data_IF_977432491712
#
_entry.id   IF_977432491712
#
_cell.length_a   1.000
_cell.length_b   1.000
_cell.length_c   1.000
_cell.angle_alpha   90.00
_cell.angle_beta   90.00
_cell.angle_gamma   90.00
#
_symmetry.space_group_name_H-M   'P 1'
#
loop_
_entity.id
_entity.type
_entity.pdbx_description
1 polymer ?
#
# COMPACT_ATOMS: atom_id res chain seq x y z
N UNK A 1 -10.65 9.69 -7.39
CA UNK A 1 -10.28 8.53 -7.06
C UNK A 1 -10.82 8.08 -5.64
N UNK A 2 -12.03 7.60 -5.35
CA UNK A 2 -12.56 7.69 -4.21
C UNK A 2 -12.27 6.48 -3.57
N UNK A 3 -10.98 6.17 -2.94
CA UNK A 3 -10.58 4.97 -2.53
C UNK A 3 -11.63 4.97 -0.93
N UNK A 4 -12.47 3.96 -0.90
CA UNK A 4 -13.72 3.73 -0.05
C UNK A 4 -13.08 3.13 1.47
N UNK A 5 -12.36 4.09 2.72
CA UNK A 5 -11.48 3.48 3.44
C UNK A 5 -12.52 2.61 4.50
N UNK A 6 -12.90 1.37 4.25
CA UNK A 6 -13.48 0.80 4.93
C UNK A 6 -13.16 -0.02 6.48
N UNK A 7 -13.89 -0.28 7.51
CA UNK A 7 -13.04 -0.77 8.84
C UNK A 7 -12.86 -2.31 8.50
N UNK A 8 -13.11 -2.69 7.84
CA UNK A 8 -12.71 -4.29 7.16
C UNK A 8 -11.68 -4.14 6.39
N UNK A 9 -11.27 -2.75 5.42
CA UNK A 9 -9.74 -2.94 4.85
C UNK A 9 -8.60 -2.66 6.12
N UNK A 10 -9.25 -1.64 7.29
CA UNK A 10 -8.20 -0.85 8.25
C UNK A 10 -7.84 -2.52 8.62
N UNK A 11 -8.74 -3.32 8.94
CA UNK A 11 -8.36 -4.43 9.75
C UNK A 11 -7.67 -5.62 9.12
N UNK A 12 -7.31 -5.39 7.69
CA UNK A 12 -6.72 -6.20 7.06
C UNK A 12 -5.32 -5.56 6.53
N UNK A 13 -5.60 -4.38 6.82
CA UNK A 13 -3.85 -3.93 6.69
C UNK A 13 -3.25 -3.67 8.02
N UNK A 14 -3.85 -4.08 9.14
CA UNK A 14 -3.64 -4.88 10.51
C UNK A 14 -2.89 -5.42 10.61
N UNK A 15 -3.30 -6.94 10.02
CA UNK A 15 -3.08 -7.99 9.67
C UNK A 15 -2.17 -8.21 9.13
N UNK A 16 -1.96 -7.18 7.99
CA UNK A 16 -0.78 -7.34 7.55
C UNK A 16 0.87 -6.94 7.85
N UNK A 17 0.12 -5.68 8.94
CA UNK A 17 1.05 -5.12 9.97
C UNK A 17 1.66 -6.67 10.94
N UNK A 18 0.67 -7.30 11.28
CA UNK A 18 1.57 -7.95 12.39
C UNK A 18 1.90 -9.42 11.36
N UNK A 19 1.68 -9.39 10.29
CA UNK A 19 2.61 -10.46 9.41
C UNK A 19 3.70 -9.63 9.46
N UNK A 20 3.99 -8.78 8.94
CA UNK A 20 5.60 -8.22 8.93
C UNK A 20 6.54 -8.26 9.73
N UNK A 21 5.81 -8.31 11.66
CA UNK A 21 6.41 -8.33 12.76
C UNK A 21 6.88 -9.74 12.87
N UNK A 22 6.13 -11.13 11.90
CA UNK A 22 6.45 -11.85 12.03
C UNK A 22 7.32 -12.79 12.03
N UNK A 23 8.33 -13.85 12.35
CA UNK A 23 9.58 -14.20 12.09
C UNK A 23 9.90 -14.82 10.97
N UNK A 24 8.79 -15.45 10.05
CA UNK A 24 8.90 -15.37 8.63
C UNK A 24 9.26 -14.36 7.64
N UNK A 25 9.21 -13.06 8.13
CA UNK A 25 9.05 -11.42 7.25
C UNK A 25 10.78 -11.37 8.33
N UNK A 26 11.50 -11.76 8.67
CA UNK A 26 12.89 -11.48 9.48
C UNK A 26 13.79 -11.36 7.89
N UNK A 27 13.65 -11.57 7.05
CA UNK A 27 14.84 -11.29 5.98
C UNK A 27 14.31 -9.98 5.63
N UNK A 28 12.82 -9.79 5.50
CA UNK A 28 12.54 -8.52 4.73
C UNK A 28 12.49 -7.30 5.84
N UNK A 29 12.43 -7.51 7.13
CA UNK A 29 12.72 -6.31 8.18
C UNK A 29 14.77 -6.15 8.44
N UNK A 30 15.89 -6.83 7.82
CA UNK A 30 16.91 -6.77 7.84
C UNK A 30 17.29 -5.94 6.07
N UNK A 31 16.23 -6.61 5.29
CA UNK A 31 16.46 -5.28 4.26
C UNK A 31 15.46 -3.80 4.50
N UNK A 32 15.11 -3.20 5.40
CA UNK A 32 14.73 -1.94 5.79
C UNK A 32 16.28 -1.33 6.30
N UNK A 33 17.38 -2.19 6.56
CA UNK A 33 18.89 -1.41 7.08
C UNK A 33 19.19 -1.10 5.72
N UNK A 34 18.97 -1.56 4.82
CA UNK A 34 20.15 -1.30 3.55
C UNK A 34 18.80 -0.68 2.44
N UNK A 35 18.26 0.75 3.15
CA UNK A 35 17.47 2.05 2.58
C UNK A 35 17.99 2.25 1.31
N UNK A 36 19.51 2.08 0.95
CA UNK A 36 19.73 2.52 -0.72
C UNK A 36 19.25 1.42 -2.01
N UNK A 37 19.67 0.49 -1.24
CA UNK A 37 18.84 -0.58 -2.41
C UNK A 37 17.74 -0.91 -2.23
N UNK A 38 16.72 -0.93 -0.80
CA UNK A 38 15.54 -0.78 -0.62
C UNK A 38 14.69 0.25 -0.66
N UNK A 39 14.98 1.49 -1.02
CA UNK A 39 14.01 2.67 -0.99
C UNK A 39 12.37 2.60 -1.26
N UNK A 40 11.80 1.81 -1.93
CA UNK A 40 10.67 1.56 -2.22
C UNK A 40 9.79 0.50 -0.97
N UNK A 41 10.33 -0.31 -0.68
CA UNK A 41 10.05 -0.80 0.67
C UNK A 41 9.57 0.24 1.73
N UNK A 42 10.50 0.99 2.31
CA UNK A 42 10.34 1.77 3.08
C UNK A 42 9.62 2.36 2.61
N UNK A 43 9.47 3.56 1.43
CA UNK A 43 8.18 4.15 0.82
C UNK A 43 6.80 3.67 1.09
N UNK A 44 6.93 1.85 1.00
CA UNK A 44 5.95 1.53 1.06
C UNK A 44 4.87 1.02 2.27
N UNK A 45 6.25 0.72 3.26
CA UNK A 45 5.71 1.01 4.48
C UNK A 45 5.45 2.15 5.34
N UNK A 46 5.67 3.17 5.37
CA UNK A 46 5.16 4.44 5.51
C UNK A 46 3.94 4.98 4.96
N UNK A 47 3.61 4.18 3.52
CA UNK A 47 1.97 4.18 2.91
C UNK A 47 1.05 3.61 3.55
N UNK A 48 1.71 2.26 3.83
CA UNK A 48 1.11 1.53 4.82
C UNK A 48 0.54 2.35 6.37
N UNK A 49 1.96 2.86 7.03
CA UNK A 49 1.58 3.58 8.11
C UNK A 49 0.50 4.56 8.03
N UNK A 50 0.69 5.39 6.73
CA UNK A 50 -0.55 6.57 6.52
C UNK A 50 -1.83 6.51 6.45
N UNK A 51 -2.06 5.00 6.15
CA UNK A 51 -3.22 4.47 6.17
C UNK A 51 -3.73 3.91 7.61
N UNK A 52 -3.44 3.39 8.42
CA UNK A 52 -3.60 3.41 9.72
C UNK A 52 -4.30 4.43 10.30
N UNK A 53 -5.28 3.99 10.98
CA UNK A 53 -5.58 4.53 12.39
C UNK A 53 -4.51 5.14 13.39
N UNK A 54 -4.59 5.60 14.60
CA UNK A 54 -3.52 5.03 15.93
C UNK A 54 -4.08 3.97 16.63
N UNK A 55 -4.13 2.79 15.77
CA UNK A 55 -4.00 1.76 16.67
C UNK A 55 -2.70 1.13 16.73
N UNK A 56 -2.92 0.04 17.43
CA UNK A 56 -1.67 -1.19 17.51
C UNK A 56 -0.81 -1.50 16.46
N UNK A 57 -1.52 -1.74 15.53
CA UNK A 57 -0.56 -2.19 14.35
C UNK A 57 0.33 -0.12 13.33
N UNK A 58 -0.24 0.34 13.74
CA UNK A 58 0.06 1.72 14.11
C UNK A 58 1.88 2.44 14.59
N UNK A 59 0.92 2.00 15.92
CA UNK A 59 2.19 1.91 17.19
C UNK A 59 3.58 1.07 16.77
N UNK A 60 3.29 -0.31 16.49
CA UNK A 60 4.07 -1.47 15.95
C UNK A 60 4.89 -1.25 15.07
N UNK A 61 4.46 -0.66 13.90
CA UNK A 61 5.05 -0.01 12.39
C UNK A 61 6.03 1.31 12.28
N UNK A 62 5.39 1.60 13.14
CA UNK A 62 6.15 2.85 13.31
C UNK A 62 7.21 3.07 14.79
N UNK A 63 7.13 2.29 15.34
CA UNK A 63 8.22 2.06 16.07
C UNK A 63 9.61 1.33 15.10
N UNK A 64 9.10 0.01 14.22
CA UNK A 64 9.85 -0.57 13.10
C UNK A 64 10.76 0.44 12.38
N UNK A 65 9.59 1.25 11.91
CA UNK A 65 10.54 2.39 10.74
C UNK A 65 11.11 3.46 11.58
N UNK A 66 11.32 3.63 12.74
CA UNK A 66 12.04 4.43 13.96
C UNK A 66 13.58 3.97 14.18
N UNK A 67 13.81 2.63 13.82
CA UNK A 67 14.79 1.81 13.98
C UNK A 67 15.74 1.68 12.77
N UNK A 68 14.88 2.56 11.37
CA UNK A 68 15.88 2.64 10.12
C UNK A 68 16.62 3.49 10.50
N UNK A 69 18.06 3.36 9.39
CA UNK A 69 18.36 4.20 9.45
C UNK A 69 18.39 5.62 8.43
N UNK A 70 18.24 6.65 8.75
CA UNK A 70 17.72 8.20 8.17
C UNK A 70 18.24 7.88 6.95
N UNK A 71 17.41 7.67 5.47
CA UNK A 71 17.71 7.71 4.87
C UNK A 71 18.42 8.89 4.32
N UNK A 72 18.41 10.29 4.75
CA UNK A 72 19.23 11.42 4.36
C UNK A 72 20.46 11.33 4.99
N UNK A 73 20.73 10.74 6.09
CA UNK A 73 21.88 10.88 6.46
C UNK A 73 23.05 9.39 5.44
N UNK A 74 22.41 8.76 4.70
CA UNK A 74 22.52 7.58 3.59
C UNK A 74 23.00 8.39 2.29
N UNK A 75 22.40 9.57 2.09
CA UNK A 75 22.14 9.98 1.21
C UNK A 75 23.58 11.23 0.58
N UNK A 76 24.36 11.42 1.48
CA UNK A 76 25.42 12.35 1.72
C UNK A 76 26.61 12.22 1.30
N UNK A 77 26.88 10.80 0.88
CA UNK A 77 27.80 10.12 0.05
C UNK A 77 27.92 9.90 -1.57
N UNK A 78 26.82 10.26 -1.83
CA UNK A 78 26.28 9.87 -3.74
C UNK A 78 25.77 10.78 -4.44
N UNK A 79 25.49 11.79 -3.83
CA UNK A 79 24.65 12.94 -5.05
C UNK A 79 25.80 14.30 -5.12
N UNK A 80 26.75 13.62 -5.17
CA UNK A 80 28.16 14.55 -5.77
C UNK A 80 28.21 14.22 -7.48
N UNK A 81 27.55 12.96 -7.87
CA UNK A 81 28.21 12.32 -9.13
C UNK A 81 26.71 11.39 -9.80
N UNK A 82 25.65 12.18 -10.23
CA UNK A 82 25.27 11.63 -11.82
C UNK A 82 24.43 12.13 -12.34
N UNK A 83 23.94 13.44 -12.62
CA UNK A 83 22.80 13.05 -13.99
C UNK A 83 23.55 12.51 -15.22
N UNK A 84 22.90 12.05 -15.78
CA UNK A 84 22.85 11.15 -16.80
C UNK A 84 21.56 11.93 -17.91
N UNK A 85 21.88 12.82 -18.77
CA UNK A 85 20.53 13.18 -19.74
C UNK A 85 20.42 11.89 -20.29
N UNK A 86 19.38 11.68 -19.91
CA UNK A 86 18.33 10.22 -20.60
C UNK A 86 18.29 10.96 -21.84
N UNK A 87 18.75 10.03 -22.80
CA UNK A 87 17.98 10.30 -24.23
C UNK A 87 16.69 9.36 -24.58
N UNK A 88 15.85 10.30 -24.87
CA UNK A 88 14.76 9.31 -25.31
C UNK A 88 14.38 7.90 -26.12
N UNK A 89 14.79 7.04 -26.14
CA UNK A 89 14.57 5.72 -26.80
C UNK A 89 12.98 5.60 -26.89
N UNK A 90 12.67 5.37 -28.09
CA UNK A 90 10.99 5.14 -28.56
C UNK A 90 10.03 3.76 -27.97
N UNK A 91 10.23 3.86 -26.81
CA UNK A 91 9.37 3.03 -26.35
C UNK A 91 7.90 3.22 -27.34
N UNK A 92 7.46 1.69 -27.22
CA UNK A 92 5.94 1.48 -28.08
C UNK A 92 5.07 2.67 -27.17
N UNK A 93 4.33 3.60 -27.81
CA UNK A 93 3.17 4.23 -27.04
C UNK A 93 2.24 3.58 -26.58
N UNK A 94 2.60 3.25 -25.04
CA UNK A 94 1.28 3.14 -24.40
C UNK A 94 0.10 3.88 -24.27
N UNK A 95 -0.68 3.62 -24.13
CA UNK A 95 -2.51 4.33 -24.42
C UNK A 95 -2.60 4.43 -23.11
N UNK A 96 -2.58 5.69 -22.46
CA UNK A 96 -2.69 6.11 -21.00
C UNK A 96 -4.14 5.78 -20.96
N UNK A 97 -4.86 6.13 -22.03
CA UNK A 97 -6.08 6.90 -21.70
C UNK A 97 -7.33 5.33 -21.80
N UNK A 98 -6.48 4.38 -22.88
CA UNK A 98 -7.55 3.27 -22.72
C UNK A 98 -7.07 2.53 -21.35
N UNK A 99 -5.71 2.69 -21.03
CA UNK A 99 -5.82 1.62 -19.49
C UNK A 99 -6.36 2.35 -18.57
N UNK A 100 -6.47 3.68 -18.41
CA UNK A 100 -7.08 4.60 -17.55
C UNK A 100 -9.03 4.34 -17.17
N UNK A 101 -9.56 4.27 -18.93
CA UNK A 101 -11.03 3.64 -19.09
C UNK A 101 -10.88 2.18 -18.41
N UNK A 102 -10.14 1.18 -18.64
CA UNK A 102 -10.05 0.20 -18.61
C UNK A 102 -10.04 -0.17 -16.78
N UNK A 103 -8.95 0.76 -15.96
CA UNK A 103 -9.14 0.87 -14.76
C UNK A 103 -10.18 1.13 -14.34
N UNK A 104 -10.89 2.46 -14.48
CA UNK A 104 -12.40 2.87 -13.65
C UNK A 104 -13.10 2.67 -14.14
N UNK A 105 -13.44 1.22 -15.04
CA UNK A 105 -14.16 0.32 -15.82
C UNK A 105 -14.23 -0.99 -14.46
N UNK A 106 -12.63 -1.36 -14.15
CA UNK A 106 -12.97 -2.49 -13.24
C UNK A 106 -13.05 -2.24 -11.51
N UNK A 107 -12.98 -0.71 -11.90
CA UNK A 107 -13.24 -0.44 -9.89
C UNK A 107 -14.56 -0.01 -9.82
N UNK A 108 -15.36 0.76 -11.20
CA UNK A 108 -17.02 0.67 -11.09
C UNK A 108 -17.15 -0.86 -10.73
N UNK A 109 -17.16 -1.85 -11.43
CA UNK A 109 -17.66 -3.30 -11.20
C UNK A 109 -17.40 -3.78 -10.03
N UNK A 110 -16.29 -3.85 -9.11
CA UNK A 110 -15.74 -4.10 -7.38
C UNK A 110 -17.11 -3.24 -6.84
N UNK A 111 -16.64 -2.30 -7.05
CA UNK A 111 -18.02 -1.16 -5.97
C UNK A 111 -19.50 -1.90 -6.16
N UNK A 112 -20.18 -2.17 -7.50
CA UNK A 112 -21.17 -2.61 -7.50
C UNK A 112 -21.22 -4.32 -6.75
N UNK A 113 -20.59 -4.87 -7.35
CA UNK A 113 -20.19 -6.49 -6.34
C UNK A 113 -20.38 -5.89 -4.42
N UNK A 114 -19.30 -5.20 -4.14
CA UNK A 114 -19.23 -5.11 -3.05
C UNK A 114 -20.84 -4.28 -2.43
N UNK A 115 -21.41 -3.27 -2.88
CA UNK A 115 -22.71 -2.87 -2.83
C UNK A 115 -23.94 -3.87 -2.47
N UNK A 116 -24.15 -4.59 -3.75
CA UNK A 116 -24.92 -6.19 -3.84
C UNK A 116 -24.36 -6.88 -2.72
N UNK A 117 -23.56 -7.36 -1.86
CA UNK A 117 -22.88 -8.14 -0.99
C UNK A 117 -23.35 -6.99 0.46
N UNK A 118 -23.39 -6.00 0.36
CA UNK A 118 -24.04 -5.51 1.66
C UNK A 118 -25.43 -5.55 1.75
N UNK A 119 -26.24 -5.18 0.65
CA UNK A 119 -27.56 -4.96 0.35
C UNK A 119 -28.35 -6.74 0.61
N UNK A 120 -27.56 -7.63 0.75
CA UNK A 120 -27.99 -8.96 0.52
C UNK A 120 -28.42 -9.44 2.14
N UNK A 121 -27.58 -8.88 2.88
CA UNK A 121 -27.98 -9.57 4.08
C UNK A 121 -29.25 -8.99 4.58
N UNK A 122 -29.61 -7.56 4.42
CA UNK A 122 -31.00 -7.02 5.16
C UNK A 122 -32.65 -7.35 4.58
N UNK A 123 -31.90 -8.24 3.31
CA UNK A 123 -32.88 -9.07 2.28
C UNK A 123 -33.50 -10.50 3.24
N UNK A 124 -32.34 -10.99 4.17
CA UNK A 124 -32.67 -12.58 4.52
C UNK A 124 -33.28 -12.39 5.82
N UNK A 125 -33.00 -11.26 6.87
CA UNK A 125 -33.84 -10.99 8.04
C UNK A 125 -35.38 -10.47 8.44
N UNK A 126 -35.81 -10.03 6.64
CA UNK A 126 -37.22 -9.58 6.77
C UNK A 126 -37.71 -10.85 6.38
N UNK A 127 -37.57 -12.33 5.78
CA UNK A 127 -38.28 -13.18 5.64
C UNK A 127 -38.30 -13.86 7.03
N UNK A 128 -37.84 -14.01 8.06
CA UNK A 128 -37.61 -14.52 9.06
C UNK A 128 -38.90 -14.14 10.13
N UNK A 129 -39.31 -13.18 10.17
CA UNK A 129 -40.30 -12.53 10.68
C UNK A 129 -41.81 -12.37 10.10
N UNK A 130 -42.21 -13.73 9.96
CA UNK A 130 -43.70 -14.48 9.44
C UNK A 130 -44.39 -15.12 9.43
#
# INVERSE_FOLDING_TARGET
GDLEVTVDFLAEVDKLVQLIECPIFTYLRLQLLDVKNNPYLIKALYGLLMLLPQSSAFQLLSHRLQCVPNPELLQTEDSLKAAPKSQKADSPSIDYAELLQHFEKVQNKHLEVRHQRSGRGDHLDRRVVL
#
